data_IF_579489324076
#
_entry.id   IF_579489324076
#
_cell.length_a   1.000
_cell.length_b   1.000
_cell.length_c   1.000
_cell.angle_alpha   90.00
_cell.angle_beta   90.00
_cell.angle_gamma   90.00
#
_symmetry.space_group_name_H-M   'P 1'
#
loop_
_entity.id
_entity.type
_entity.pdbx_description
1 polymer ?
#
# COMPACT_ATOMS: atom_id res chain seq x y z
N UNK A 1 -6.03 -23.98 -12.76
CA UNK A 1 -6.46 -24.89 -11.86
C UNK A 1 -6.14 -23.88 -10.34
N UNK A 2 -5.20 -22.84 -10.47
CA UNK A 2 -4.88 -22.00 -9.02
C UNK A 2 -5.43 -20.56 -9.29
N UNK A 3 -6.17 -20.35 -10.25
CA UNK A 3 -6.47 -18.87 -10.63
C UNK A 3 -7.86 -18.89 -11.06
N UNK A 4 -8.59 -18.29 -10.51
CA UNK A 4 -10.17 -17.46 -10.92
C UNK A 4 -11.03 -19.21 -10.98
N UNK A 5 -12.06 -18.89 -12.14
CA UNK A 5 -12.89 -19.81 -11.45
C UNK A 5 -12.60 -21.68 -11.51
N UNK A 6 -11.14 -21.47 -12.32
CA UNK A 6 -10.40 -23.17 -12.35
C UNK A 6 -10.19 -23.30 -10.95
N UNK A 7 -10.21 -22.80 -9.68
CA UNK A 7 -9.83 -22.89 -8.01
C UNK A 7 -11.09 -23.74 -7.58
N UNK A 8 -12.18 -23.28 -7.85
CA UNK A 8 -13.73 -23.25 -7.65
C UNK A 8 -14.10 -24.76 -7.83
N UNK A 9 -13.28 -25.36 -8.99
CA UNK A 9 -13.73 -26.68 -9.66
C UNK A 9 -12.87 -27.38 -9.12
N UNK A 10 -11.47 -27.29 -9.07
CA UNK A 10 -10.02 -27.80 -8.81
C UNK A 10 -10.14 -28.78 -7.55
N UNK A 11 -11.28 -28.44 -6.83
CA UNK A 11 -11.27 -28.70 -5.17
C UNK A 11 -9.30 -28.95 -4.75
N UNK A 12 -9.09 -29.78 -3.93
CA UNK A 12 -7.75 -29.98 -3.21
C UNK A 12 -6.46 -30.41 -4.09
N UNK A 13 -5.79 -29.53 -4.43
CA UNK A 13 -4.78 -29.70 -5.75
C UNK A 13 -3.53 -30.35 -4.93
N UNK A 14 -2.88 -31.81 -5.36
CA UNK A 14 -2.37 -32.29 -4.60
C UNK A 14 -0.62 -32.34 -6.07
N UNK A 15 -0.28 -31.93 -5.98
CA UNK A 15 1.29 -31.91 -6.99
C UNK A 15 1.64 -33.34 -6.52
N UNK A 16 2.18 -34.06 -7.19
CA UNK A 16 3.21 -35.55 -7.21
C UNK A 16 4.22 -35.48 -8.06
N UNK A 17 5.46 -36.00 -7.74
CA UNK A 17 6.73 -36.00 -8.67
C UNK A 17 6.44 -37.05 -9.27
N UNK A 18 6.10 -37.39 -10.73
CA UNK A 18 5.89 -38.51 -11.63
C UNK A 18 7.66 -38.77 -12.53
N UNK A 19 8.67 -38.21 -11.90
CA UNK A 19 10.26 -38.26 -12.91
C UNK A 19 10.45 -37.63 -14.07
N UNK A 20 9.72 -36.64 -14.64
CA UNK A 20 9.61 -35.83 -15.14
C UNK A 20 11.07 -34.89 -14.71
N UNK A 21 12.23 -34.66 -15.90
CA UNK A 21 13.53 -33.58 -15.47
C UNK A 21 12.78 -32.28 -15.31
N UNK A 22 13.05 -31.90 -14.55
CA UNK A 22 12.51 -30.32 -14.22
C UNK A 22 13.11 -29.70 -15.38
N UNK A 23 12.08 -29.13 -16.74
CA UNK A 23 12.96 -27.99 -17.56
C UNK A 23 12.89 -26.57 -16.78
N UNK A 24 13.87 -26.03 -16.17
CA UNK A 24 14.08 -24.32 -16.28
C UNK A 24 12.96 -23.81 -16.77
N UNK A 25 11.71 -24.32 -16.43
CA UNK A 25 10.92 -22.30 -17.03
C UNK A 25 10.93 -21.72 -15.54
N UNK A 26 10.95 -20.07 -16.53
CA UNK A 26 10.85 -19.41 -15.50
C UNK A 26 9.51 -19.47 -14.79
N UNK A 27 9.54 -19.29 -14.21
CA UNK A 27 8.25 -19.32 -13.16
C UNK A 27 8.30 -17.69 -12.86
N UNK A 28 6.63 -17.51 -13.77
CA UNK A 28 6.31 -16.05 -13.77
C UNK A 28 5.07 -15.95 -12.36
N UNK A 29 4.65 -16.77 -11.73
CA UNK A 29 3.71 -16.79 -10.86
C UNK A 29 4.13 -17.77 -9.23
N UNK A 30 3.95 -17.41 -8.40
CA UNK A 30 4.17 -17.98 -6.82
C UNK A 30 3.17 -17.71 -6.24
N UNK A 31 2.46 -18.83 -5.56
CA UNK A 31 1.08 -18.66 -4.46
C UNK A 31 1.73 -18.28 -3.46
N UNK A 32 1.37 -17.63 -3.06
CA UNK A 32 1.39 -16.77 -1.51
C UNK A 32 1.57 -17.57 -0.86
N UNK A 33 2.66 -17.95 -0.18
CA UNK A 33 2.86 -18.37 0.92
C UNK A 33 4.12 -17.50 2.10
N UNK A 34 3.84 -17.85 3.63
CA UNK A 34 5.00 -17.30 4.19
C UNK A 34 6.61 -18.11 3.89
N UNK A 35 6.36 -19.40 3.35
CA UNK A 35 8.00 -19.72 3.18
C UNK A 35 9.11 -18.65 1.94
N UNK A 36 7.92 -17.98 1.01
CA UNK A 36 8.44 -16.88 0.50
C UNK A 36 8.96 -15.84 0.81
N UNK A 37 8.49 -15.48 1.98
CA UNK A 37 8.84 -13.93 2.77
C UNK A 37 9.50 -14.35 4.33
N UNK A 38 9.11 -15.15 4.62
CA UNK A 38 9.02 -14.76 6.56
C UNK A 38 10.46 -14.69 7.03
N UNK A 39 11.79 -15.20 6.31
CA UNK A 39 12.89 -14.51 6.45
C UNK A 39 13.47 -13.28 5.80
N UNK A 40 12.70 -12.51 5.02
CA UNK A 40 12.40 -11.02 4.95
C UNK A 40 11.55 -10.30 5.52
N UNK A 41 10.91 -10.96 6.47
CA UNK A 41 10.21 -9.80 7.46
C UNK A 41 10.37 -9.29 8.71
N UNK A 42 10.65 -8.02 8.55
CA UNK A 42 11.15 -7.48 9.56
C UNK A 42 10.78 -7.43 11.25
N UNK A 43 10.58 -8.56 11.43
CA UNK A 43 10.80 -9.15 13.24
C UNK A 43 10.99 -8.14 14.16
N UNK A 44 10.28 -8.15 14.95
CA UNK A 44 10.45 -7.50 16.11
C UNK A 44 11.56 -7.44 17.18
N UNK A 45 12.88 -6.21 16.87
CA UNK A 45 14.32 -6.72 17.69
C UNK A 45 14.15 -6.23 19.19
N UNK A 46 14.50 -7.01 20.08
CA UNK A 46 14.01 -6.50 21.62
C UNK A 46 15.01 -5.05 21.78
N UNK A 47 16.25 -4.39 21.29
CA UNK A 47 16.59 -3.15 21.20
C UNK A 47 16.23 -1.86 20.54
N UNK A 48 14.94 -2.70 19.43
CA UNK A 48 14.71 -1.66 18.59
C UNK A 48 13.12 -0.51 19.15
N UNK A 49 13.56 0.48 18.94
CA UNK A 49 12.79 1.63 19.18
C UNK A 49 11.72 1.47 18.18
N UNK A 50 10.39 2.04 18.14
CA UNK A 50 9.11 2.25 17.52
C UNK A 50 9.93 3.13 15.78
N UNK A 51 10.89 4.00 15.76
CA UNK A 51 10.63 4.80 14.76
C UNK A 51 11.87 3.30 13.17
N UNK A 52 12.46 2.63 14.24
CA UNK A 52 13.22 1.55 13.26
C UNK A 52 12.44 0.37 13.21
N UNK A 53 11.14 0.59 13.48
CA UNK A 53 9.95 -0.61 12.31
C UNK A 53 9.30 0.28 11.52
N UNK A 54 9.71 1.53 11.06
CA UNK A 54 9.46 2.60 9.77
C UNK A 54 8.52 3.07 10.39
N UNK A 55 7.92 4.12 9.42
CA UNK A 55 6.58 4.74 9.62
C UNK A 55 6.20 5.10 8.18
N UNK A 56 4.61 4.19 8.23
CA UNK A 56 3.67 4.47 7.41
C UNK A 56 2.71 5.39 7.11
N UNK A 57 2.91 6.28 6.09
CA UNK A 57 1.50 7.39 5.64
C UNK A 57 0.74 6.51 5.01
N UNK A 58 -0.63 6.77 5.60
CA UNK A 58 -2.12 6.81 4.20
C UNK A 58 -2.87 8.10 4.03
N UNK A 59 -2.73 8.07 2.85
CA UNK A 59 -3.65 9.08 2.28
C UNK A 59 -5.16 8.57 2.28
N UNK A 60 -5.75 9.40 2.88
CA UNK A 60 -7.06 8.83 3.42
C UNK A 60 -7.93 9.42 2.53
N UNK A 61 -9.09 8.25 2.51
CA UNK A 61 -10.07 8.69 1.46
C UNK A 61 -11.06 10.07 1.51
N UNK A 62 -12.32 9.80 0.45
CA UNK A 62 -13.57 10.87 0.30
C UNK A 62 -14.25 10.15 2.03
N UNK A 63 -14.94 11.22 2.58
CA UNK A 63 -16.07 11.60 3.56
C UNK A 63 -16.49 9.84 3.21
N UNK A 64 -16.98 9.38 2.60
CA UNK A 64 -18.05 8.08 2.18
C UNK A 64 -17.12 7.00 2.34
N UNK A 65 -15.94 7.35 2.33
CA UNK A 65 -14.77 5.66 2.26
C UNK A 65 -13.88 5.80 2.95
N UNK A 66 -13.78 6.79 4.15
CA UNK A 66 -13.04 6.71 5.47
C UNK A 66 -12.72 5.12 6.18
N UNK A 67 -13.86 4.06 5.40
CA UNK A 67 -13.69 3.06 6.47
C UNK A 67 -12.40 2.51 5.58
N UNK A 68 -12.23 2.12 4.36
CA UNK A 68 -10.82 2.08 3.68
C UNK A 68 -9.71 2.27 4.26
N UNK A 69 -9.50 3.25 4.78
CA UNK A 69 -8.33 4.13 5.18
C UNK A 69 -8.19 3.86 7.17
N UNK A 70 -9.40 3.50 7.32
CA UNK A 70 -9.17 2.74 8.90
C UNK A 70 -8.83 1.07 9.18
N UNK A 71 -9.38 0.71 8.32
CA UNK A 71 -8.87 -0.75 7.82
C UNK A 71 -7.23 -0.97 7.55
N UNK A 72 -7.06 -0.10 6.65
CA UNK A 72 -5.53 0.25 6.37
C UNK A 72 -4.86 0.27 7.64
N UNK A 73 -5.22 1.64 8.44
CA UNK A 73 -4.49 1.83 9.62
C UNK A 73 -4.38 0.76 10.63
N UNK A 74 -5.00 -0.26 10.66
CA UNK A 74 -5.55 -1.25 11.66
C UNK A 74 -4.82 -2.58 10.93
N UNK A 75 -4.17 -2.76 9.80
CA UNK A 75 -3.58 -3.62 9.16
C UNK A 75 -2.03 -3.15 9.56
N UNK A 76 -1.66 -1.44 8.98
CA UNK A 76 -0.73 -1.53 9.54
C UNK A 76 0.06 -1.41 10.87
N UNK A 77 -0.85 -1.23 11.24
CA UNK A 77 -0.31 -1.28 13.50
C UNK A 77 -0.31 -2.78 13.58
N UNK A 78 -1.16 -3.33 13.14
CA UNK A 78 -0.82 -4.96 13.35
C UNK A 78 -0.01 -5.85 12.84
N UNK A 79 0.51 -5.39 11.74
CA UNK A 79 1.91 -5.84 10.92
C UNK A 79 3.17 -5.35 11.96
N UNK A 80 2.98 -4.75 12.82
CA UNK A 80 4.17 -4.08 13.95
C UNK A 80 4.88 -3.04 13.26
N UNK A 81 4.11 -2.09 12.94
CA UNK A 81 4.44 -0.61 12.24
C UNK A 81 4.86 0.21 12.90
N UNK A 82 6.13 0.77 12.96
CA UNK A 82 6.63 1.74 14.75
C UNK A 82 5.32 2.90 14.50
N UNK A 83 4.79 3.67 13.54
CA UNK A 83 3.93 4.81 13.69
C UNK A 83 3.04 4.22 12.27
N UNK A 84 1.90 5.08 12.65
CA UNK A 84 0.64 5.13 11.40
C UNK A 84 0.39 6.84 11.97
N UNK A 85 0.66 7.34 10.25
CA UNK A 85 0.03 8.56 10.11
C UNK A 85 -0.53 8.60 9.27
N UNK A 86 -2.61 9.13 9.16
CA UNK A 86 -2.87 9.52 8.26
C UNK A 86 -2.76 11.05 7.82
N UNK A 87 -3.31 11.33 6.52
CA UNK A 87 -2.98 12.50 5.83
C UNK A 87 -4.69 12.57 5.81
N UNK A 88 -5.54 13.56 5.32
CA UNK A 88 -6.94 13.43 5.30
C UNK A 88 -7.21 14.89 5.20
N UNK A 89 -8.40 15.12 4.59
CA UNK A 89 -8.78 16.41 4.50
C UNK A 89 -9.79 17.12 5.69
N UNK A 90 -9.75 18.27 5.84
CA UNK A 90 -10.89 19.15 7.22
C UNK A 90 -12.11 18.28 7.31
N UNK A 91 -12.34 17.70 5.90
CA UNK A 91 -14.03 16.91 6.21
C UNK A 91 -13.89 15.78 6.55
N UNK A 92 -12.58 14.96 6.85
CA UNK A 92 -12.71 13.56 7.38
C UNK A 92 -12.18 13.46 8.56
N UNK A 93 -11.53 14.24 8.67
CA UNK A 93 -10.40 14.62 10.58
C UNK A 93 -11.21 13.83 11.79
N UNK A 94 -12.37 14.72 11.43
CA UNK A 94 -12.90 14.45 12.53
C UNK A 94 -13.12 12.95 12.85
N UNK A 95 -13.70 12.12 11.67
CA UNK A 95 -13.79 10.69 12.15
C UNK A 95 -12.85 9.77 12.39
N UNK A 96 -11.35 10.21 12.24
CA UNK A 96 -10.31 9.61 12.21
C UNK A 96 -10.12 10.05 13.56
N UNK A 97 -9.90 11.07 14.21
CA UNK A 97 -9.58 11.81 15.31
C UNK A 97 -10.23 10.54 16.67
N UNK A 98 -11.62 10.87 16.41
CA UNK A 98 -12.57 9.40 17.05
C UNK A 98 -12.11 8.41 16.99
N UNK A 99 -12.18 7.70 15.89
CA UNK A 99 -12.05 5.88 15.36
C UNK A 99 -10.49 5.67 16.26
N UNK A 100 -9.45 6.17 16.01
CA UNK A 100 -8.22 6.06 16.20
C UNK A 100 -7.33 7.28 16.78
N UNK A 101 -7.41 7.15 18.37
CA UNK A 101 -6.41 8.01 19.07
C UNK A 101 -5.20 7.74 18.99
N UNK A 102 -4.25 6.28 18.75
CA UNK A 102 -3.06 5.85 18.61
C UNK A 102 -2.42 6.53 17.26
N UNK A 103 -2.96 6.59 16.41
CA UNK A 103 -2.74 6.88 14.92
C UNK A 103 -2.68 8.69 14.89
N UNK A 104 -1.88 8.97 14.23
CA UNK A 104 -1.43 10.89 14.11
C UNK A 104 -2.13 10.50 12.90
N UNK A 105 -2.66 11.93 12.77
CA UNK A 105 -3.57 12.53 11.84
C UNK A 105 -2.59 13.73 11.32
N UNK A 106 -3.00 14.34 9.88
CA UNK A 106 -2.05 15.92 9.40
C UNK A 106 -3.36 15.80 8.41
N UNK A 107 -3.71 17.01 8.70
CA UNK A 107 -5.11 17.71 7.89
C UNK A 107 -4.13 18.52 6.46
N UNK A 108 -4.38 18.31 5.05
CA UNK A 108 -4.23 18.39 4.11
C UNK A 108 -4.78 18.62 3.20
N UNK A 109 -4.92 20.14 2.35
CA UNK A 109 -6.25 20.19 1.92
C UNK A 109 -6.09 20.56 0.26
N UNK A 110 -4.85 20.48 0.14
CA UNK A 110 -3.99 20.91 -1.20
C UNK A 110 -2.80 20.13 -1.71
N UNK A 111 -2.00 20.27 -2.86
CA UNK A 111 -1.34 19.97 -3.20
C UNK A 111 -0.17 20.49 -2.79
N UNK A 112 0.08 21.93 -2.87
CA UNK A 112 1.19 22.75 -1.98
C UNK A 112 1.60 21.93 -0.58
N UNK A 113 0.37 22.10 0.17
CA UNK A 113 0.82 21.42 1.85
C UNK A 113 1.54 19.82 1.26
N UNK A 114 0.64 19.10 0.83
CA UNK A 114 1.07 17.83 0.77
C UNK A 114 2.68 17.40 0.37
N UNK A 115 3.31 18.98 -1.05
CA UNK A 115 4.50 18.64 -1.19
C UNK A 115 5.44 18.93 -0.10
N UNK A 116 4.79 20.22 0.97
CA UNK A 116 5.77 20.73 1.94
C UNK A 116 5.32 19.27 2.77
N UNK A 117 4.54 18.57 3.41
CA UNK A 117 4.30 17.45 4.19
C UNK A 117 5.24 16.38 3.98
N UNK A 118 5.34 15.85 2.27
CA UNK A 118 6.48 14.67 2.19
C UNK A 118 8.06 15.09 2.17
N UNK A 119 8.12 16.27 1.81
CA UNK A 119 9.94 17.22 2.18
C UNK A 119 10.04 17.27 3.31
N UNK A 120 9.34 16.85 4.44
CA UNK A 120 9.83 18.05 6.39
C UNK A 120 9.88 15.73 6.44
N UNK A 121 8.45 15.30 6.17
CA UNK A 121 8.52 14.26 6.96
C UNK A 121 9.68 13.04 6.79
N UNK A 122 10.05 12.48 7.81
CA UNK A 122 10.51 10.73 7.49
C UNK A 122 9.63 9.95 7.26
N UNK A 123 9.37 9.37 5.94
CA UNK A 123 8.08 9.31 5.15
C UNK A 123 8.75 7.02 5.40
N UNK A 124 8.46 6.64 5.62
CA UNK A 124 9.41 5.15 5.11
C UNK A 124 8.32 4.15 4.09
N UNK A 125 7.16 4.14 3.90
CA UNK A 125 6.47 4.07 2.96
C UNK A 125 4.81 4.94 3.26
N UNK A 126 3.95 5.07 1.91
CA UNK A 126 2.98 5.49 1.71
C UNK A 126 1.86 4.76 0.91
N UNK A 127 0.70 4.54 1.35
CA UNK A 127 -0.80 3.64 0.68
C UNK A 127 -1.30 5.14 0.70
N UNK A 128 -1.68 4.64 -0.56
CA UNK A 128 -2.78 5.76 -1.16
C UNK A 128 -4.04 4.88 -2.25
N UNK A 129 -4.55 5.51 -2.55
CA UNK A 129 -5.96 4.81 -3.57
C UNK A 129 -7.36 4.06 -2.57
N UNK A 130 -7.29 3.78 -1.33
CA UNK A 130 -8.33 3.00 -0.59
C UNK A 130 -9.73 4.45 -0.53
N UNK A 131 -10.69 4.28 -1.29
CA UNK A 131 -11.35 5.24 -1.33
C UNK A 131 -10.95 7.04 -1.80
N UNK A 132 -10.25 7.06 -2.24
CA UNK A 132 -9.48 8.12 -2.74
C UNK A 132 -10.53 9.19 -3.85
N UNK A 133 -11.36 8.27 -4.52
CA UNK A 133 -11.70 8.67 -5.85
C UNK A 133 -11.21 8.73 -6.95
N UNK A 134 -11.64 8.20 -8.14
CA UNK A 134 -10.36 8.43 -9.69
C UNK A 134 -10.95 9.42 -10.33
N UNK A 135 -9.88 10.81 -10.17
CA UNK A 135 -9.87 11.78 -10.68
C UNK A 135 -8.57 12.84 -11.16
N UNK A 136 -8.23 13.18 -11.80
CA UNK A 136 -7.45 14.06 -11.88
C UNK A 136 -6.33 14.24 -10.86
N UNK A 137 -7.06 15.19 -9.96
CA UNK A 137 -6.68 15.26 -8.42
C UNK A 137 -6.00 14.26 -7.90
N UNK A 138 -6.45 12.83 -8.13
CA UNK A 138 -5.85 11.55 -7.18
C UNK A 138 -4.84 11.02 -8.32
N UNK A 139 -4.16 11.28 -9.42
CA UNK A 139 -3.73 11.20 -10.60
C UNK A 139 -2.20 12.02 -10.02
N UNK A 140 -2.51 13.43 -10.29
CA UNK A 140 -1.30 14.12 -9.59
C UNK A 140 -0.68 14.03 -8.02
N UNK A 141 -1.82 14.10 -7.01
CA UNK A 141 -1.33 13.44 -5.97
C UNK A 141 -0.21 11.98 -5.92
N UNK A 142 -0.89 11.22 -6.86
CA UNK A 142 0.06 10.41 -7.10
C UNK A 142 1.37 10.33 -7.60
N UNK A 143 1.26 10.84 -8.55
CA UNK A 143 2.64 10.79 -9.15
C UNK A 143 3.47 11.63 -8.53
N UNK A 144 2.91 12.95 -7.54
CA UNK A 144 4.04 13.32 -7.14
C UNK A 144 4.40 12.35 -5.47
N UNK A 145 3.66 11.75 -5.33
CA UNK A 145 4.30 10.77 -3.79
C UNK A 145 4.70 9.68 -4.76
N UNK A 146 4.88 8.98 -5.62
CA UNK A 146 5.98 8.65 -6.91
C UNK A 146 7.16 8.79 -6.69
N UNK A 147 7.49 10.50 -7.14
CA UNK A 147 8.33 10.99 -7.11
C UNK A 147 9.24 11.52 -5.69
N UNK A 148 8.47 10.78 -4.99
CA UNK A 148 9.07 11.41 -3.22
C UNK A 148 9.60 10.77 -2.36
N UNK A 149 8.42 9.72 -2.40
CA UNK A 149 8.56 8.69 -1.73
C UNK A 149 9.07 7.25 -1.91
N UNK A 150 10.13 6.71 -1.43
CA UNK A 150 10.37 5.17 -2.65
C UNK A 150 9.76 4.06 -1.98
N UNK A 151 8.42 3.90 -1.12
CA UNK A 151 7.93 2.69 -0.83
C UNK A 151 6.52 2.78 -1.00
N UNK A 152 5.72 3.23 -2.37
CA UNK A 152 4.57 3.38 -2.43
C UNK A 152 3.93 1.85 -2.49
N UNK A 153 2.71 1.98 -1.58
CA UNK A 153 1.38 1.08 -2.23
C UNK A 153 0.38 1.75 -2.89
N UNK A 154 -0.07 1.25 -3.90
CA UNK A 154 -0.96 1.92 -4.75
C UNK A 154 -1.92 0.93 -5.14
N UNK A 155 -3.49 1.08 -4.57
CA UNK A 155 -4.38 0.59 -4.70
C UNK A 155 -6.39 1.08 -5.29
N UNK A 156 -7.16 0.50 -6.14
CA UNK A 156 -8.10 1.20 -6.15
C UNK A 156 -7.77 2.27 -6.88
N UNK A 157 -8.51 3.21 -6.73
CA UNK A 157 -8.61 4.21 -6.94
C UNK A 157 -7.28 4.75 -7.48
N UNK A 158 -6.48 4.93 -7.13
CA UNK A 158 -4.97 5.14 -7.38
C UNK A 158 -4.61 4.50 -8.86
N UNK A 159 -4.89 3.48 -8.88
CA UNK A 159 -4.65 2.47 -10.25
C UNK A 159 -5.61 3.09 -11.12
N UNK A 160 -7.03 3.20 -10.84
CA UNK A 160 -7.69 3.41 -11.64
C UNK A 160 -7.75 4.91 -11.90
N UNK A 161 -7.27 5.33 -11.57
CA UNK A 161 -6.90 6.97 -12.10
C UNK A 161 -6.27 7.13 -13.59
N UNK A 162 -5.00 6.34 -13.84
CA UNK A 162 -4.36 5.84 -14.94
C UNK A 162 -4.93 4.82 -15.66
N UNK A 163 -6.26 4.32 -15.86
CA UNK A 163 -6.73 3.85 -16.83
C UNK A 163 -6.83 4.95 -18.05
N UNK A 164 -6.29 4.26 -19.49
CA UNK A 164 -6.05 5.24 -20.54
C UNK A 164 -4.43 6.28 -20.59
N UNK A 165 -3.60 6.14 -19.17
CA UNK A 165 -2.73 6.61 -19.29
C UNK A 165 -1.70 5.32 -18.47
N UNK A 166 -1.51 4.75 -18.82
CA UNK A 166 -0.64 3.86 -18.46
C UNK A 166 1.32 4.00 -18.09
N UNK A 167 1.14 3.97 -19.31
CA UNK A 167 2.64 5.12 -19.92
C UNK A 167 3.22 6.12 -18.84
N UNK A 168 2.53 6.86 -18.53
CA UNK A 168 2.44 7.37 -17.26
C UNK A 168 3.08 6.83 -16.20
N UNK A 169 2.32 6.17 -15.63
CA UNK A 169 2.83 5.22 -14.58
C UNK A 169 3.28 4.75 -14.94
N UNK A 170 4.10 3.87 -15.88
CA UNK A 170 5.17 3.12 -15.53
C UNK A 170 6.55 3.75 -16.28
N UNK A 171 6.48 4.98 -16.42
CA UNK A 171 7.62 6.00 -16.62
C UNK A 171 8.04 6.61 -14.85
N UNK A 172 7.14 6.16 -13.79
CA UNK A 172 7.34 6.95 -12.72
C UNK A 172 7.93 5.32 -12.22
N UNK A 173 7.69 4.71 -12.28
CA UNK A 173 7.75 2.85 -11.55
C UNK A 173 9.19 2.93 -12.30
N UNK A 174 9.42 3.20 -13.18
CA UNK A 174 11.03 2.47 -13.86
C UNK A 174 11.94 3.80 -13.50
N UNK A 175 11.52 5.07 -12.92
CA UNK A 175 12.71 5.75 -12.42
C UNK A 175 13.04 5.59 -10.68
N UNK A 176 12.17 4.74 -9.90
CA UNK A 176 12.15 4.19 -8.65
C UNK A 176 13.17 2.52 -8.59
N UNK A 177 14.13 2.37 -9.71
CA UNK A 177 14.53 1.02 -9.48
C UNK A 177 16.09 0.95 -9.10
#
# INVERSE_FOLDING_TARGET
HLLGFGKEFSGKLKVVDIGFKHQKMQTTCLENSPDLWINFFPWKKFSGHKYSRGRVVIYGGQKEFTGATILSAQAALRTGTGSVKIVCSKNTLQTYLVKFPSVLKTEINNINELKRFLNKEKITSILIGPGSGSNKKIKEITKLILKKVKYVVLDADALTCFKGDLKSLYSLLDKNK
#
